data_IF_096192566372
#
_entry.id   IF_096192566372
#
_cell.length_a   1.000
_cell.length_b   1.000
_cell.length_c   1.000
_cell.angle_alpha   90.00
_cell.angle_beta   90.00
_cell.angle_gamma   90.00
#
_symmetry.space_group_name_H-M   'P 1'
#
loop_
_entity.id
_entity.type
_entity.pdbx_description
1 polymer ?
#
# COMPACT_ATOMS: atom_id res chain seq x y z
N UNK A 1 6.54 -2.11 27.04
CA UNK A 1 6.34 -0.97 25.97
C UNK A 1 6.45 -2.07 24.69
N UNK A 2 5.49 -1.47 23.98
CA UNK A 2 5.18 -1.66 22.62
C UNK A 2 6.21 -0.90 21.42
N UNK A 3 7.10 -1.18 20.36
CA UNK A 3 7.68 -0.53 19.40
C UNK A 3 6.45 -0.65 18.08
N UNK A 4 5.71 -1.13 18.23
CA UNK A 4 4.79 -1.56 17.08
C UNK A 4 3.22 -1.34 17.56
N UNK A 5 2.56 -0.44 16.73
CA UNK A 5 1.09 -0.16 17.67
C UNK A 5 0.21 -0.71 16.26
N UNK A 6 -1.08 -1.34 16.58
CA UNK A 6 -2.00 -1.44 15.87
C UNK A 6 -2.37 -0.61 15.74
N UNK A 7 -3.11 -0.26 13.82
CA UNK A 7 -3.79 0.67 13.00
C UNK A 7 -5.41 0.39 12.71
N UNK A 8 -5.75 1.42 12.32
CA UNK A 8 -6.80 1.08 11.49
C UNK A 8 -6.62 1.25 9.68
N UNK A 9 -6.40 0.63 9.23
CA UNK A 9 -5.43 0.27 7.86
C UNK A 9 -6.72 0.47 6.45
N UNK A 10 -6.05 1.03 5.51
CA UNK A 10 -7.16 1.13 4.51
C UNK A 10 -6.63 0.28 3.28
N UNK A 11 -7.58 -0.65 3.16
CA UNK A 11 -7.41 -1.67 2.57
C UNK A 11 -8.60 -1.55 1.07
N UNK A 12 -8.07 -2.49 0.26
CA UNK A 12 -8.92 -2.56 -0.92
C UNK A 12 -9.92 -3.16 -0.80
N UNK A 13 -10.83 -3.17 -1.49
CA UNK A 13 -12.50 -4.37 -1.39
C UNK A 13 -11.71 -5.09 -1.75
N UNK A 14 -12.49 -6.71 -1.07
CA UNK A 14 -11.81 -8.17 -1.92
C UNK A 14 -11.97 -7.95 -3.35
N UNK A 15 -13.45 -7.49 -3.80
CA UNK A 15 -13.82 -7.35 -5.33
C UNK A 15 -12.83 -6.71 -6.45
N UNK A 16 -12.14 -5.34 -5.36
CA UNK A 16 -11.07 -4.25 -6.07
C UNK A 16 -9.60 -4.84 -5.53
N UNK A 17 -9.02 -5.91 -4.86
CA UNK A 17 -7.56 -5.89 -4.62
C UNK A 17 -6.91 -6.19 -6.08
N UNK A 18 -7.26 -6.98 -6.73
CA UNK A 18 -6.26 -7.57 -8.28
C UNK A 18 -6.11 -6.13 -8.64
N UNK A 19 -7.33 -5.19 -8.83
CA UNK A 19 -7.25 -3.95 -9.55
C UNK A 19 -6.30 -3.24 -9.28
N UNK A 20 -6.01 -2.87 -8.17
CA UNK A 20 -5.41 -1.91 -6.94
C UNK A 20 -4.15 -2.74 -6.64
N UNK A 21 -3.74 -3.62 -6.46
CA UNK A 21 -2.40 -4.43 -6.20
C UNK A 21 -1.31 -3.93 -7.09
N UNK A 22 -0.33 -3.82 -6.95
CA UNK A 22 0.87 -3.68 -8.06
C UNK A 22 2.06 -4.37 -7.58
N UNK A 23 2.73 -5.05 -7.96
CA UNK A 23 3.87 -5.99 -8.13
C UNK A 23 5.43 -4.57 -7.67
N UNK A 24 6.40 -4.43 -7.33
CA UNK A 24 7.53 -3.94 -7.47
C UNK A 24 7.38 -3.02 -8.81
N UNK A 25 8.09 -1.44 -8.79
CA UNK A 25 8.17 -0.79 -9.96
C UNK A 25 9.32 -0.78 -10.53
N UNK A 26 10.15 -1.29 -9.48
CA UNK A 26 11.60 -1.55 -9.90
C UNK A 26 11.85 -2.38 -11.28
N UNK A 27 11.16 -3.50 -11.13
CA UNK A 27 11.01 -4.53 -12.19
C UNK A 27 10.72 -4.62 -13.16
N UNK A 28 9.55 -3.10 -13.39
CA UNK A 28 8.81 -2.55 -14.66
C UNK A 28 9.51 -1.43 -15.69
N UNK A 29 9.36 -1.65 -16.58
CA UNK A 29 9.48 -0.72 -17.49
C UNK A 29 8.66 0.20 -17.87
N UNK A 30 9.20 1.36 -18.58
CA UNK A 30 8.20 2.63 -18.55
C UNK A 30 6.99 2.68 -19.30
N UNK A 31 7.12 1.35 -20.37
CA UNK A 31 5.84 1.06 -21.12
C UNK A 31 4.63 0.73 -20.42
N UNK A 32 5.39 -0.37 -19.99
CA UNK A 32 4.50 -1.72 -18.98
C UNK A 32 3.59 -0.46 -18.06
N UNK A 33 4.11 0.52 -17.26
CA UNK A 33 3.63 1.15 -15.81
C UNK A 33 2.42 2.37 -16.75
N UNK A 34 3.07 2.60 -17.93
CA UNK A 34 2.14 3.68 -18.68
C UNK A 34 0.94 2.95 -19.19
N UNK A 35 1.06 1.51 -19.63
CA UNK A 35 -0.23 0.56 -20.06
C UNK A 35 -0.49 0.22 -19.17
N UNK A 36 -0.34 -0.15 -17.90
CA UNK A 36 -0.84 -0.09 -16.40
C UNK A 36 -2.24 0.75 -15.93
N UNK A 37 -1.75 1.73 -16.40
CA UNK A 37 -2.02 3.08 -15.87
C UNK A 37 -3.22 3.64 -16.37
N UNK A 38 -3.35 3.36 -17.68
CA UNK A 38 -3.91 3.50 -18.90
C UNK A 38 -5.22 2.33 -18.63
N UNK A 39 -5.34 1.32 -18.75
CA UNK A 39 -5.81 0.07 -18.94
C UNK A 39 -6.64 -0.16 -17.41
N UNK A 40 -6.20 0.68 -16.45
CA UNK A 40 -6.90 -0.08 -14.72
C UNK A 40 -6.44 1.37 -14.15
N UNK A 41 -8.19 1.80 -13.86
CA UNK A 41 -8.06 3.49 -13.70
C UNK A 41 -7.77 3.18 -11.91
N UNK A 42 -7.77 2.19 -11.03
CA UNK A 42 -7.66 1.68 -9.99
C UNK A 42 -6.56 1.38 -9.14
N UNK A 43 -5.25 0.86 -10.19
CA UNK A 43 -4.46 0.57 -9.99
C UNK A 43 -3.78 1.71 -8.96
N UNK A 44 -2.84 0.85 -8.07
CA UNK A 44 -2.21 1.85 -6.92
C UNK A 44 -1.15 2.52 -7.70
N UNK A 45 -0.83 2.49 -8.79
CA UNK A 45 0.40 3.80 -9.66
C UNK A 45 -0.09 4.55 -10.19
N UNK A 46 -1.50 4.65 -9.90
CA UNK A 46 -1.67 6.09 -10.00
C UNK A 46 -1.89 7.06 -9.14
N UNK A 47 -1.37 6.25 -7.94
CA UNK A 47 -0.76 6.72 -6.46
C UNK A 47 0.45 7.14 -6.43
N UNK A 48 0.73 5.77 -6.36
CA UNK A 48 2.33 5.37 -6.02
C UNK A 48 3.58 6.73 -7.18
N UNK A 49 2.84 6.20 -8.28
CA UNK A 49 4.13 6.86 -9.49
C UNK A 49 3.62 8.31 -9.77
N UNK A 50 4.20 9.23 -9.22
CA UNK A 50 4.41 10.75 -8.85
C UNK A 50 5.23 11.81 -9.61
N UNK A 51 4.54 11.72 -10.85
CA UNK A 51 5.27 12.74 -11.46
C UNK A 51 4.60 14.32 -10.93
N UNK A 52 3.33 14.21 -10.26
CA UNK A 52 2.48 15.23 -9.96
C UNK A 52 1.91 14.83 -8.61
N UNK A 53 1.90 15.60 -7.54
CA UNK A 53 1.80 15.07 -6.50
C UNK A 53 0.02 15.62 -6.19
N UNK A 54 0.13 16.61 -6.88
CA UNK A 54 -1.89 16.63 -7.10
C UNK A 54 -2.64 15.71 -7.52
N UNK A 55 -2.36 15.15 -8.98
CA UNK A 55 -2.99 14.30 -9.29
C UNK A 55 -2.97 12.72 -8.85
N UNK A 56 -2.13 12.67 -7.64
CA UNK A 56 -1.85 11.63 -6.81
C UNK A 56 -2.97 11.44 -5.58
N UNK A 57 -2.71 12.40 -5.22
CA UNK A 57 -3.86 12.69 -3.95
C UNK A 57 -5.37 12.93 -4.63
N UNK A 58 -5.68 13.84 -5.81
CA UNK A 58 -7.02 13.19 -6.22
C UNK A 58 -7.35 12.02 -6.32
N UNK A 59 -6.30 11.33 -6.81
CA UNK A 59 -6.78 10.02 -7.15
C UNK A 59 -7.28 9.14 -6.13
N UNK A 60 -6.18 9.14 -5.23
CA UNK A 60 -6.16 8.67 -3.59
C UNK A 60 -7.75 8.72 -2.96
N UNK A 61 -7.66 10.32 -3.32
CA UNK A 61 -9.58 10.61 -2.61
C UNK A 61 -10.38 9.87 -3.53
N UNK A 62 -10.34 9.79 -4.94
CA UNK A 62 -11.12 9.13 -5.77
C UNK A 62 -11.22 7.70 -5.07
N UNK A 63 -10.40 7.02 -5.18
CA UNK A 63 -10.47 5.59 -4.28
C UNK A 63 -11.19 5.66 -3.15
N UNK A 64 -11.27 6.61 -2.09
CA UNK A 64 -11.46 6.39 -1.02
C UNK A 64 -13.14 6.95 -0.99
N UNK A 65 -13.56 7.77 -1.77
CA UNK A 65 -15.41 8.38 -2.10
C UNK A 65 -15.73 6.87 -2.71
N UNK A 66 -15.30 5.92 -3.59
CA UNK A 66 -15.61 5.35 -4.36
C UNK A 66 -15.67 3.80 -4.08
N UNK A 67 -15.42 3.88 -2.84
CA UNK A 67 -14.65 2.53 -1.59
C UNK A 67 -14.25 2.00 -2.58
N UNK A 68 -13.06 2.17 -2.78
CA UNK A 68 -12.40 1.26 -3.51
C UNK A 68 -11.45 0.40 -2.61
N UNK A 69 -11.11 1.69 -1.61
CA UNK A 69 -10.26 1.45 -0.21
C UNK A 69 -11.38 1.59 0.63
N UNK A 70 -11.50 1.25 2.15
CA UNK A 70 -11.90 1.33 2.94
C UNK A 70 -10.85 0.80 4.53
N UNK A 71 -11.69 1.94 5.37
CA UNK A 71 -10.84 2.16 6.39
C UNK A 71 -11.26 0.99 7.40
N UNK A 72 -10.46 0.09 7.36
CA UNK A 72 -10.85 -0.86 9.15
C UNK A 72 -11.50 -0.23 10.17
N UNK A 73 -12.61 -0.45 10.89
CA UNK A 73 -13.14 -0.45 11.72
C UNK A 73 -12.30 -1.01 13.03
N UNK A 74 -11.46 -1.46 13.55
CA UNK A 74 -10.96 -1.37 14.75
C UNK A 74 -9.29 -1.64 14.35
N UNK A 75 -8.61 -1.07 15.71
CA UNK A 75 -7.35 -1.20 14.98
C UNK A 75 -6.69 -2.71 14.90
N UNK A 76 -6.03 -2.57 14.44
CA UNK A 76 -5.37 -3.84 13.73
C UNK A 76 -3.74 -4.10 13.59
N UNK A 77 -3.24 -5.18 13.86
CA UNK A 77 -2.26 -5.66 13.05
C UNK A 77 -1.86 -6.15 11.90
N UNK A 78 -1.58 -5.80 10.72
CA UNK A 78 -1.91 -6.69 9.19
C UNK A 78 -0.37 -7.91 9.24
N UNK A 79 -0.83 -8.56 8.55
CA UNK A 79 0.13 -9.64 7.88
C UNK A 79 0.29 -9.54 6.72
N UNK A 80 1.64 -9.66 6.41
CA UNK A 80 1.67 -9.62 4.74
C UNK A 80 2.39 -11.07 4.58
N UNK A 81 2.61 -11.97 3.18
CA UNK A 81 2.93 -12.77 3.28
C UNK A 81 3.55 -12.46 1.32
N UNK A 82 4.97 -12.77 1.51
CA UNK A 82 5.37 -12.73 0.38
C UNK A 82 6.31 -14.15 0.19
N UNK A 83 5.94 -14.43 -1.36
CA UNK A 83 6.29 -15.65 -1.56
C UNK A 83 7.00 -15.66 -3.16
N UNK A 84 8.01 -16.32 -3.16
CA UNK A 84 8.58 -16.87 -4.38
C UNK A 84 8.69 -18.14 -4.63
N UNK A 85 9.43 -18.74 -5.39
CA UNK A 85 9.33 -19.94 -5.89
C UNK A 85 9.66 -20.96 -4.84
N UNK A 86 10.76 -21.00 -3.93
CA UNK A 86 11.24 -21.71 -3.23
C UNK A 86 11.48 -20.89 -1.41
N UNK A 87 10.42 -20.09 -1.69
CA UNK A 87 10.70 -19.12 -0.69
C UNK A 87 9.39 -18.40 0.30
N UNK A 88 9.26 -18.21 1.28
CA UNK A 88 8.11 -17.66 1.81
C UNK A 88 8.50 -16.81 2.88
N UNK A 89 8.18 -15.08 2.81
CA UNK A 89 8.55 -14.78 4.08
C UNK A 89 7.20 -14.07 4.67
N UNK A 90 6.84 -14.16 6.13
CA UNK A 90 5.01 -13.76 6.44
C UNK A 90 6.13 -12.60 7.39
N UNK A 91 5.10 -10.97 7.39
CA UNK A 91 5.67 -10.09 8.62
C UNK A 91 5.03 -9.47 8.83
N UNK A 92 5.15 -8.56 9.83
CA UNK A 92 3.77 -8.28 10.65
C UNK A 92 4.03 -6.53 10.74
N UNK A 93 2.62 -5.73 9.95
CA UNK A 93 2.81 -4.59 9.89
C UNK A 93 1.93 -4.02 10.80
N UNK A 94 2.57 -2.64 11.33
CA UNK A 94 2.16 -1.80 12.29
C UNK A 94 2.58 -0.39 12.61
N UNK A 95 2.14 0.49 13.42
CA UNK A 95 2.65 1.74 13.29
C UNK A 95 3.94 1.57 14.41
N UNK A 96 4.65 2.88 14.31
CA UNK A 96 5.46 2.98 15.53
C UNK A 96 5.95 5.03 15.38
N UNK A 97 6.28 5.10 16.99
CA UNK A 97 6.23 6.11 17.27
C UNK A 97 8.02 6.93 16.44
N UNK A 98 7.70 8.17 15.85
CA UNK A 98 9.37 8.62 15.37
C UNK A 98 10.24 8.62 16.33
N UNK A 99 10.16 8.99 17.64
CA UNK A 99 10.95 8.79 18.97
C UNK A 99 11.58 7.83 18.89
N UNK A 100 10.85 6.62 18.96
CA UNK A 100 11.50 5.47 19.02
C UNK A 100 12.69 4.78 18.07
N UNK A 101 12.57 5.63 16.69
CA UNK A 101 13.55 5.72 15.72
C UNK A 101 14.67 6.04 16.44
N UNK A 102 14.40 7.85 16.58
CA UNK A 102 15.36 8.78 16.96
C UNK A 102 16.30 8.20 18.01
N UNK A 103 15.58 7.19 18.98
CA UNK A 103 16.28 7.02 20.40
C UNK A 103 16.87 5.67 20.17
N UNK A 104 16.97 5.25 18.77
CA UNK A 104 17.82 3.78 18.04
C UNK A 104 17.03 2.53 19.09
N UNK A 105 15.82 3.03 19.28
CA UNK A 105 15.04 1.65 20.30
C UNK A 105 14.73 0.75 18.33
N UNK A 106 14.38 1.02 17.22
CA UNK A 106 14.39 0.88 16.21
C UNK A 106 15.37 1.03 14.90
N UNK A 107 15.87 -0.41 14.08
CA UNK A 107 16.52 -0.44 13.26
C UNK A 107 16.08 -1.14 12.14
#
# INVERSE_FOLDING_TARGET
>A
MYFINPFKGLRPTEEKASSVAITSTDHLSKEIVSDHKKNNQWSYLNVFSVENNSKSKEQFELMKKNSILTKDKNDSFYIYKISAKDHAQVGIIGTAKLSAYDNLHIR
#
